data_IF_940651942620
#
_entry.id   IF_940651942620
#
_cell.length_a   1.000
_cell.length_b   1.000
_cell.length_c   1.000
_cell.angle_alpha   90.00
_cell.angle_beta   90.00
_cell.angle_gamma   90.00
#
_symmetry.space_group_name_H-M   'P 1'
#
loop_
_entity.id
_entity.type
_entity.pdbx_description
1 polymer ?
#
# COMPACT_ATOMS: atom_id res chain seq x y z
N UNK A 1 -31.52 6.13 24.48
CA UNK A 1 -30.59 5.21 24.85
C UNK A 1 -28.89 5.66 23.65
N UNK A 2 -28.27 6.49 24.29
CA UNK A 2 -27.17 7.00 23.24
C UNK A 2 -25.96 6.09 23.07
N UNK A 3 -25.68 5.06 22.28
CA UNK A 3 -24.92 3.92 21.98
C UNK A 3 -23.56 4.40 22.56
N UNK A 4 -22.26 3.77 23.04
CA UNK A 4 -21.22 4.37 23.83
C UNK A 4 -20.09 3.79 22.69
N UNK A 5 -20.41 3.02 21.40
CA UNK A 5 -19.45 2.91 20.37
C UNK A 5 -19.11 4.26 19.80
N UNK A 6 -17.75 4.63 19.14
CA UNK A 6 -17.66 5.65 18.12
C UNK A 6 -16.90 4.37 17.21
N UNK A 7 -17.02 4.58 16.19
CA UNK A 7 -16.54 4.03 14.49
C UNK A 7 -15.81 5.17 13.80
N UNK A 8 -14.68 4.93 14.10
CA UNK A 8 -13.36 5.71 13.19
C UNK A 8 -14.14 5.75 11.69
N UNK A 9 -14.35 6.59 11.00
CA UNK A 9 -15.24 6.95 9.37
C UNK A 9 -13.48 6.88 8.44
N UNK A 10 -14.03 6.02 7.71
CA UNK A 10 -12.76 5.24 6.72
C UNK A 10 -12.71 6.75 5.29
N UNK A 11 -12.06 7.79 5.46
CA UNK A 11 -11.61 8.95 4.64
C UNK A 11 -11.14 8.20 3.57
N UNK A 12 -11.14 8.68 2.63
CA UNK A 12 -10.42 8.44 1.26
C UNK A 12 -9.45 6.99 1.23
N UNK A 13 -10.42 5.94 1.43
CA UNK A 13 -9.93 5.05 1.35
C UNK A 13 -10.64 4.04 0.27
N UNK A 14 -10.27 3.54 -0.64
CA UNK A 14 -10.63 2.91 -2.45
C UNK A 14 -11.68 1.72 -1.62
N UNK A 15 -12.60 1.45 -2.20
CA UNK A 15 -13.78 0.63 -1.65
C UNK A 15 -13.21 -0.69 -2.79
N UNK A 16 -12.70 -0.57 -3.53
CA UNK A 16 -12.02 -1.62 -4.36
C UNK A 16 -11.61 -2.85 -3.85
N UNK A 17 -11.48 -3.67 -4.10
CA UNK A 17 -10.97 -5.47 -3.77
C UNK A 17 -9.60 -5.32 -4.20
N UNK A 18 -8.67 -5.85 -3.29
CA UNK A 18 -7.20 -5.40 -2.95
C UNK A 18 -6.46 -6.50 -3.91
N UNK A 19 -5.76 -5.94 -5.15
CA UNK A 19 -5.06 -6.74 -5.79
C UNK A 19 -4.73 -7.96 -5.62
N UNK A 20 -4.85 -8.93 -5.97
CA UNK A 20 -4.87 -10.80 -5.63
C UNK A 20 -2.80 -10.82 -5.74
N UNK A 21 -2.34 -9.98 -6.78
CA UNK A 21 -0.73 -9.93 -7.03
C UNK A 21 -0.12 -9.98 -5.84
N UNK A 22 -0.97 -9.30 -4.47
CA UNK A 22 -0.03 -8.62 -3.58
C UNK A 22 -1.08 -9.26 -1.98
N UNK A 23 -1.41 -9.92 -2.59
CA UNK A 23 -2.37 -10.85 -1.47
C UNK A 23 -1.93 -12.16 -1.09
N UNK A 24 -1.20 -12.86 -0.20
CA UNK A 24 -1.19 -13.51 0.56
C UNK A 24 -1.74 -14.72 1.17
N UNK A 25 -2.02 -15.69 1.37
CA UNK A 25 -2.92 -16.49 2.41
C UNK A 25 -1.69 -16.74 3.81
N UNK A 26 -2.22 -16.47 5.06
CA UNK A 26 -1.79 -16.30 5.77
C UNK A 26 -2.39 -17.64 7.03
N UNK A 27 -1.62 -18.28 7.66
CA UNK A 27 -2.64 -19.03 8.63
C UNK A 27 -2.17 -18.67 9.97
N UNK A 28 -3.33 -17.99 10.80
CA UNK A 28 -3.05 -18.36 12.04
C UNK A 28 -2.44 -19.04 13.13
N UNK A 29 -1.73 -18.50 13.94
CA UNK A 29 -0.80 -19.17 15.07
C UNK A 29 -1.60 -19.29 16.33
N UNK A 30 -2.72 -18.81 16.73
CA UNK A 30 -3.39 -18.57 17.64
C UNK A 30 -2.87 -18.92 18.86
N UNK A 31 -1.24 -17.72 19.20
CA UNK A 31 -0.78 -17.84 19.97
C UNK A 31 0.14 -18.61 20.35
N UNK A 32 -0.19 -19.84 19.79
CA UNK A 32 0.82 -21.25 19.65
C UNK A 32 2.02 -21.32 19.41
N UNK A 33 3.10 -21.85 19.45
CA UNK A 33 4.64 -22.27 18.99
C UNK A 33 4.23 -23.19 18.19
N UNK A 34 5.48 -23.64 17.60
CA UNK A 34 5.70 -24.77 16.63
C UNK A 34 5.40 -26.48 17.25
N UNK A 35 5.91 -26.64 19.02
CA UNK A 35 5.25 -27.61 19.90
C UNK A 35 3.39 -27.47 20.19
N UNK A 36 2.88 -26.79 19.43
CA UNK A 36 1.34 -26.63 19.92
C UNK A 36 1.47 -26.00 21.23
N UNK A 37 2.17 -25.59 21.40
CA UNK A 37 2.17 -24.80 23.11
C UNK A 37 1.88 -23.61 23.38
N UNK A 38 0.50 -23.24 24.45
CA UNK A 38 0.66 -21.40 24.64
C UNK A 38 1.42 -21.15 24.62
N UNK A 39 2.09 -20.10 23.74
CA UNK A 39 3.05 -19.10 24.32
C UNK A 39 2.48 -17.34 24.53
N UNK A 40 1.57 -17.21 23.96
CA UNK A 40 1.06 -15.95 24.21
C UNK A 40 -0.64 -15.78 24.50
N UNK A 41 -1.13 -15.53 25.52
CA UNK A 41 -2.40 -15.47 25.71
C UNK A 41 -2.91 -14.85 25.42
N UNK A 42 -4.60 -14.92 25.35
CA UNK A 42 -5.90 -14.23 25.01
C UNK A 42 -5.43 -13.49 23.55
N UNK A 43 -5.19 -14.57 22.52
CA UNK A 43 -5.21 -14.83 21.09
C UNK A 43 -5.90 -16.13 20.32
N UNK A 44 -6.52 -15.90 19.56
CA UNK A 44 -7.10 -16.70 19.02
C UNK A 44 -8.62 -16.23 18.31
N UNK A 45 -9.44 -17.12 17.68
CA UNK A 45 -11.20 -16.28 17.41
C UNK A 45 -10.79 -15.38 16.78
N UNK A 46 -10.28 -14.45 16.29
CA UNK A 46 -10.64 -13.66 15.49
C UNK A 46 -10.82 -13.90 13.67
N UNK A 47 -11.32 -12.97 13.07
CA UNK A 47 -12.13 -13.27 11.62
C UNK A 47 -10.59 -13.61 10.90
N UNK A 48 -10.79 -14.07 9.71
CA UNK A 48 -9.76 -14.51 8.63
C UNK A 48 -9.26 -13.50 7.93
N UNK A 49 -8.26 -13.19 7.80
CA UNK A 49 -7.14 -12.30 6.78
C UNK A 49 -6.31 -12.11 6.28
N UNK A 50 -5.99 -12.27 5.49
CA UNK A 50 -5.08 -12.37 3.98
C UNK A 50 -3.63 -11.32 4.47
N UNK A 51 -2.83 -11.73 4.37
CA UNK A 51 -1.62 -10.84 4.36
C UNK A 51 -1.07 -9.91 3.14
N UNK A 52 -1.08 -9.00 3.00
CA UNK A 52 -0.35 -8.13 2.01
C UNK A 52 1.42 -7.93 2.13
N UNK A 53 1.84 -8.13 0.79
CA UNK A 53 2.88 -8.24 0.51
C UNK A 53 3.02 -6.75 0.67
N UNK A 54 4.23 -6.00 0.85
CA UNK A 54 4.78 -4.83 1.33
C UNK A 54 6.35 -4.33 0.71
N UNK A 55 6.68 -3.39 0.31
CA UNK A 55 7.94 -3.25 0.39
C UNK A 55 8.06 -2.16 1.26
N UNK A 56 8.76 -2.69 2.31
CA UNK A 56 9.42 -2.28 3.56
C UNK A 56 10.97 -1.50 3.28
N UNK A 57 11.58 -2.02 2.51
CA UNK A 57 13.05 -1.88 2.34
C UNK A 57 12.91 -0.92 1.36
N UNK A 58 12.30 -0.61 0.46
CA UNK A 58 12.20 0.74 -0.20
C UNK A 58 13.31 1.05 -0.94
N UNK A 59 14.10 0.25 -1.29
CA UNK A 59 15.46 -0.24 -2.54
C UNK A 59 14.89 0.56 -4.15
N UNK A 60 13.33 1.43 -4.08
CA UNK A 60 12.75 1.27 -5.72
C UNK A 60 13.46 2.85 -6.05
N UNK A 61 12.85 3.55 -6.93
CA UNK A 61 13.21 4.78 -7.90
C UNK A 61 12.81 5.71 -6.53
N UNK A 62 13.29 6.70 -6.07
CA UNK A 62 12.59 8.30 -5.09
C UNK A 62 11.48 8.49 -5.44
N UNK A 63 10.79 8.76 -7.05
CA UNK A 63 9.63 9.47 -7.09
C UNK A 63 8.62 8.19 -7.52
N UNK A 64 7.57 7.93 -6.95
CA UNK A 64 6.67 7.15 -7.54
C UNK A 64 4.77 8.00 -7.04
N UNK A 65 4.09 7.56 -8.17
CA UNK A 65 2.73 8.23 -8.26
C UNK A 65 1.68 7.19 -7.34
N UNK A 66 1.15 7.74 -5.72
CA UNK A 66 0.44 7.00 -5.51
C UNK A 66 -0.91 6.90 -6.43
N UNK A 67 -1.88 5.59 -6.77
CA UNK A 67 -2.74 5.00 -7.64
C UNK A 67 -4.07 5.47 -6.52
N UNK A 68 -3.80 4.62 -5.49
CA UNK A 68 -4.74 4.06 -4.57
C UNK A 68 -4.63 4.27 -3.20
N UNK A 69 -5.30 4.49 -2.24
CA UNK A 69 -5.19 4.10 -0.55
C UNK A 69 -6.01 3.37 -0.08
N UNK A 70 -5.58 1.90 0.52
CA UNK A 70 -6.60 0.68 0.80
C UNK A 70 -6.36 0.49 2.47
N UNK A 71 -7.59 0.12 2.97
CA UNK A 71 -7.51 -0.59 4.03
C UNK A 71 -6.68 -2.11 4.22
N UNK A 72 -5.84 -1.98 5.59
CA UNK A 72 -5.18 -3.16 5.70
C UNK A 72 -6.25 -3.86 6.86
N UNK A 73 -6.49 -5.24 7.19
CA UNK A 73 -6.72 -5.50 8.19
C UNK A 73 -5.51 -6.39 9.49
N UNK A 74 -4.25 -6.21 8.70
CA UNK A 74 -2.87 -6.42 9.51
C UNK A 74 -2.21 -5.81 10.16
N UNK A 75 -2.80 -4.51 10.11
CA UNK A 75 -2.01 -3.38 10.78
C UNK A 75 -3.08 -2.05 11.44
N UNK A 76 -2.49 -1.01 11.61
CA UNK A 76 -3.58 0.02 12.28
C UNK A 76 -3.34 0.76 10.94
N UNK A 77 -2.08 1.14 10.35
CA UNK A 77 -2.02 2.08 8.89
C UNK A 77 -2.96 1.71 7.44
N UNK A 78 -3.04 2.67 7.21
CA UNK A 78 -3.73 2.54 5.51
C UNK A 78 -2.33 2.49 4.78
N UNK A 79 -2.68 1.87 3.85
CA UNK A 79 -1.52 1.24 2.62
C UNK A 79 -1.92 2.30 1.69
N UNK A 80 -1.06 2.74 0.62
CA UNK A 80 -0.73 2.97 -0.60
C UNK A 80 -0.22 1.82 -1.37
N UNK A 81 -1.10 2.03 -2.55
CA UNK A 81 -0.24 1.22 -3.94
C UNK A 81 0.26 2.70 -4.60
N UNK A 82 1.12 2.58 -5.17
CA UNK A 82 2.27 3.23 -5.49
C UNK A 82 2.72 2.85 -6.77
N UNK A 83 2.72 3.12 -7.92
CA UNK A 83 3.70 3.36 -9.29
C UNK A 83 4.73 3.86 -9.43
N UNK A 84 5.46 3.36 -9.13
CA UNK A 84 6.93 3.80 -9.54
C UNK A 84 7.45 4.94 -11.09
N UNK A 85 7.53 6.14 -11.00
CA UNK A 85 8.29 6.40 -11.93
C UNK A 85 10.11 6.15 -12.60
N UNK A 86 9.74 5.10 -13.30
CA UNK A 86 11.34 4.51 -13.98
C UNK A 86 12.17 3.60 -13.05
N UNK A 87 12.67 1.99 -13.82
CA UNK A 87 14.11 1.85 -13.77
C UNK A 87 13.64 0.27 -13.18
N UNK A 88 12.51 -0.33 -13.75
CA UNK A 88 12.79 -2.29 -14.29
C UNK A 88 11.59 -2.26 -15.05
N UNK A 89 12.10 -2.99 -15.76
CA UNK A 89 11.23 -3.64 -16.73
C UNK A 89 10.65 -4.91 -16.04
N UNK A 90 9.63 -4.91 -16.30
CA UNK A 90 8.91 -6.97 -15.87
C UNK A 90 7.58 -6.45 -17.11
N UNK A 91 8.12 -7.06 -18.57
CA UNK A 91 7.41 -7.72 -19.51
C UNK A 91 5.51 -8.18 -19.22
N UNK A 92 4.85 -6.89 -19.31
CA UNK A 92 3.72 -6.98 -19.83
C UNK A 92 3.66 -7.45 -21.13
N UNK A 93 3.75 -8.56 -21.54
CA UNK A 93 2.95 -8.29 -23.22
C UNK A 93 1.84 -7.66 -22.93
N UNK A 94 2.00 -6.56 -23.33
CA UNK A 94 0.50 -5.65 -24.02
C UNK A 94 0.31 -6.19 -25.51
N UNK A 95 -0.47 -7.22 -25.25
CA UNK A 95 -1.55 -6.70 -26.57
C UNK A 95 -2.37 -5.97 -26.14
N UNK A 96 -1.93 -4.80 -26.69
CA UNK A 96 -2.83 -3.83 -26.83
C UNK A 96 -2.99 -3.62 -28.61
N UNK A 97 -4.26 -3.47 -28.89
CA UNK A 97 -4.50 -3.04 -30.46
C UNK A 97 -4.52 -1.64 -30.55
N UNK A 98 -3.33 -1.25 -31.55
CA UNK A 98 -3.27 0.28 -32.00
C UNK A 98 -4.51 0.85 -32.57
N UNK A 99 -4.74 1.57 -31.59
CA UNK A 99 -5.72 2.55 -32.30
C UNK A 99 -4.88 4.03 -31.74
N UNK A 100 -5.01 4.95 -32.83
CA UNK A 100 -4.35 6.13 -32.37
C UNK A 100 -5.25 7.24 -31.96
N UNK A 101 -5.45 7.86 -30.91
CA UNK A 101 -6.35 9.16 -30.70
C UNK A 101 -4.91 10.51 -30.39
N UNK A 102 -5.71 11.25 -31.21
CA UNK A 102 -5.02 12.67 -31.89
C UNK A 102 -4.01 13.19 -30.15
N UNK A 103 -3.39 13.83 -30.32
CA UNK A 103 -2.17 14.37 -29.97
C UNK A 103 -3.57 16.05 -29.25
N UNK A 104 -3.69 16.61 -27.98
CA UNK A 104 -3.84 17.47 -27.22
C UNK A 104 -2.53 18.50 -27.13
N UNK A 105 -2.70 19.71 -27.21
CA UNK A 105 -0.89 20.25 -27.10
C UNK A 105 -1.18 20.21 -25.20
N UNK A 106 0.14 19.95 -25.08
CA UNK A 106 0.54 19.65 -23.55
C UNK A 106 0.76 21.07 -23.12
N UNK A 107 -0.11 21.06 -21.73
CA UNK A 107 -0.08 22.27 -20.77
C UNK A 107 1.55 22.58 -20.77
N UNK A 108 2.02 23.84 -20.42
CA UNK A 108 3.40 25.15 -20.07
C UNK A 108 3.75 23.78 -18.84
N UNK A 109 4.96 23.30 -18.94
CA UNK A 109 5.17 22.82 -17.72
C UNK A 109 5.85 24.37 -17.01
N UNK A 110 5.86 24.33 -15.50
CA UNK A 110 5.79 25.35 -14.55
C UNK A 110 7.60 25.08 -14.30
N UNK A 111 8.29 25.81 -14.18
CA UNK A 111 10.05 25.20 -13.78
C UNK A 111 9.56 24.19 -12.00
N UNK A 112 10.05 23.54 -12.00
CA UNK A 112 10.76 23.03 -11.11
C UNK A 112 11.20 22.90 -9.67
N UNK A 113 10.27 23.60 -8.69
CA UNK A 113 11.04 24.62 -7.74
C UNK A 113 11.88 22.97 -7.27
N UNK A 114 13.32 22.96 -7.72
CA UNK A 114 13.78 22.03 -6.85
C UNK A 114 14.33 22.44 -5.22
N UNK A 115 13.62 22.03 -5.01
CA UNK A 115 13.22 21.83 -3.27
C UNK A 115 14.95 20.90 -3.02
N UNK A 116 15.95 21.60 -2.73
CA UNK A 116 17.44 20.91 -2.94
C UNK A 116 17.78 20.61 -1.43
N UNK A 117 16.75 20.44 -0.35
CA UNK A 117 16.96 20.32 0.91
C UNK A 117 16.94 18.18 1.07
N UNK A 118 18.08 17.63 1.27
CA UNK A 118 18.17 16.76 1.26
C UNK A 118 17.50 16.53 3.27
N UNK A 119 16.30 15.56 3.44
CA UNK A 119 15.70 15.63 4.40
C UNK A 119 16.66 14.65 5.16
N UNK A 120 17.34 15.50 5.87
CA UNK A 120 18.97 14.51 6.80
C UNK A 120 18.01 14.92 7.87
N UNK A 121 17.70 13.55 9.13
CA UNK A 121 17.10 13.46 10.41
C UNK A 121 18.37 14.18 11.36
N UNK A 122 19.17 14.56 11.00
CA UNK A 122 19.96 15.54 11.96
C UNK A 122 20.01 17.02 11.81
N UNK A 123 18.69 17.38 11.43
CA UNK A 123 17.79 18.36 10.72
C UNK A 123 17.03 19.24 11.28
N UNK A 124 16.28 18.19 12.35
CA UNK A 124 15.25 18.59 12.67
C UNK A 124 15.75 18.69 14.27
N UNK A 125 14.88 20.10 15.02
CA UNK A 125 14.72 20.49 16.66
C UNK A 125 14.90 19.41 17.42
#
# INVERSE_FOLDING_TARGET
MRSKHSITRAQNVSSERPLRQFVTGKDKSAGRNSKGRITIFYRGGGEKRSQRTIDLKRNTSPVGVVERIEYDPNRTSRIAMVRWAEGAAVDRPKKFNSLQKKLHPTPKILPSISIKDQFSFSSIP
#
